data_IF_851453394098
#
_entry.id   IF_851453394098
#
_cell.length_a   1.000
_cell.length_b   1.000
_cell.length_c   1.000
_cell.angle_alpha   90.00
_cell.angle_beta   90.00
_cell.angle_gamma   90.00
#
_symmetry.space_group_name_H-M   'P 1'
#
loop_
_entity.id
_entity.type
_entity.pdbx_description
1 polymer ?
#
# COMPACT_ATOMS: atom_id res chain seq x y z
N UNK A 1 5.12 5.34 -14.95
CA UNK A 1 4.24 5.23 -13.84
C UNK A 1 4.92 4.44 -12.78
N UNK A 2 5.16 3.12 -12.77
CA UNK A 2 5.48 1.97 -11.88
C UNK A 2 6.34 2.21 -11.05
N UNK A 3 7.22 3.02 -11.05
CA UNK A 3 8.40 3.70 -10.00
C UNK A 3 7.39 4.72 -8.82
N UNK A 4 6.58 5.20 -9.73
CA UNK A 4 5.03 5.95 -8.50
C UNK A 4 4.81 5.23 -7.40
N UNK A 5 4.31 4.19 -8.25
CA UNK A 5 3.26 3.50 -7.22
C UNK A 5 4.25 2.80 -6.46
N UNK A 6 5.47 2.16 -6.67
CA UNK A 6 6.17 1.49 -6.07
C UNK A 6 6.69 2.51 -4.51
N UNK A 7 7.31 3.93 -4.95
CA UNK A 7 7.46 5.08 -3.96
C UNK A 7 6.29 5.01 -3.02
N UNK A 8 4.94 5.04 -4.06
CA UNK A 8 3.61 5.35 -3.39
C UNK A 8 3.42 4.15 -1.94
N UNK A 9 3.52 3.06 -2.60
CA UNK A 9 3.21 1.38 -1.30
C UNK A 9 4.65 1.98 -0.12
N UNK A 10 5.66 2.19 -0.69
CA UNK A 10 6.69 1.89 0.53
C UNK A 10 6.33 3.47 1.52
N UNK A 11 6.00 4.51 1.02
CA UNK A 11 6.03 5.82 1.32
C UNK A 11 4.60 5.86 2.47
N UNK A 12 3.43 5.08 2.09
CA UNK A 12 2.31 4.49 3.00
C UNK A 12 2.95 4.25 4.40
N UNK A 13 3.34 3.29 4.28
CA UNK A 13 4.42 2.02 5.21
C UNK A 13 5.45 3.20 6.28
N UNK A 14 5.92 4.09 5.98
CA UNK A 14 6.05 5.39 6.48
C UNK A 14 5.09 5.68 6.79
N UNK A 15 4.17 6.59 6.41
CA UNK A 15 2.82 7.32 6.56
C UNK A 15 2.43 6.84 8.29
N UNK A 16 2.47 5.32 7.87
CA UNK A 16 1.95 4.60 9.67
C UNK A 16 2.93 4.27 10.44
N UNK A 17 3.86 4.28 10.50
CA UNK A 17 5.35 4.57 10.84
C UNK A 17 5.11 5.39 11.92
N UNK A 18 4.93 6.68 11.29
CA UNK A 18 4.80 8.06 11.54
C UNK A 18 3.36 8.50 12.87
N UNK A 19 2.56 8.25 12.25
CA UNK A 19 1.45 8.01 13.31
C UNK A 19 1.55 6.74 14.48
N UNK A 20 2.20 5.56 14.47
CA UNK A 20 2.63 4.76 15.54
C UNK A 20 3.32 5.57 16.38
N UNK A 21 4.28 5.98 15.69
CA UNK A 21 5.21 6.47 16.75
C UNK A 21 4.78 7.98 17.22
N UNK A 22 3.88 8.87 16.58
CA UNK A 22 3.31 10.19 17.23
C UNK A 22 2.40 9.42 18.46
N UNK A 23 1.65 8.59 18.15
CA UNK A 23 0.74 7.86 19.47
C UNK A 23 1.43 7.03 20.54
N UNK A 24 2.95 6.90 20.29
CA UNK A 24 3.15 6.34 21.47
C UNK A 24 4.29 6.74 22.13
N UNK A 25 3.82 7.03 23.75
CA UNK A 25 4.46 7.50 24.94
C UNK A 25 5.72 6.87 25.26
N UNK A 26 6.10 6.04 24.99
CA UNK A 26 7.35 5.09 25.28
C UNK A 26 8.71 5.29 24.75
N UNK A 27 9.79 5.15 25.72
CA UNK A 27 10.84 5.68 24.85
C UNK A 27 11.36 5.21 23.77
N UNK A 28 11.65 5.94 22.49
CA UNK A 28 11.60 5.91 21.46
C UNK A 28 13.23 6.28 20.91
N UNK A 29 13.91 4.96 20.22
CA UNK A 29 14.67 5.46 19.06
C UNK A 29 14.97 6.46 18.48
N UNK A 30 15.92 7.00 17.85
CA UNK A 30 15.90 8.42 16.47
C UNK A 30 15.04 8.17 15.30
N UNK A 31 13.81 9.01 15.10
CA UNK A 31 13.51 8.70 14.06
C UNK A 31 14.11 8.81 12.51
N UNK A 32 14.98 9.35 12.70
CA UNK A 32 15.75 9.19 10.94
C UNK A 32 15.96 7.87 11.01
N UNK A 33 16.38 6.57 12.42
CA UNK A 33 16.57 4.97 12.13
C UNK A 33 15.38 4.43 11.73
N UNK A 34 13.99 4.82 12.49
CA UNK A 34 12.70 4.64 12.25
C UNK A 34 12.48 4.76 10.28
N UNK A 35 12.78 5.63 10.33
CA UNK A 35 12.46 5.96 8.78
C UNK A 35 13.69 5.27 7.84
N UNK A 36 14.49 4.97 8.02
CA UNK A 36 15.87 4.82 7.31
C UNK A 36 15.49 3.32 7.30
N UNK A 37 14.82 2.84 8.19
CA UNK A 37 14.60 0.93 8.23
C UNK A 37 13.58 0.42 7.47
N UNK A 38 11.99 1.49 7.46
CA UNK A 38 11.17 1.52 6.20
C UNK A 38 11.59 1.65 5.12
N UNK A 39 12.22 2.41 4.38
CA UNK A 39 12.41 2.25 3.18
C UNK A 39 13.66 1.74 2.79
N UNK A 40 14.45 0.87 3.97
CA UNK A 40 15.67 0.00 3.70
C UNK A 40 14.77 -1.85 3.27
N UNK A 41 13.71 -1.59 4.17
CA UNK A 41 12.96 -3.25 4.06
C UNK A 41 11.84 -2.99 2.94
N UNK A 42 11.44 -1.71 2.18
CA UNK A 42 10.40 -1.98 0.99
C UNK A 42 11.26 -1.92 -0.15
N UNK A 43 12.25 -0.86 0.14
CA UNK A 43 13.75 -0.41 -1.55
C UNK A 43 14.23 -1.72 -1.65
N UNK A 44 14.84 -2.21 -0.69
CA UNK A 44 16.19 -3.36 -0.84
C UNK A 44 15.51 -4.59 -2.32
N UNK A 45 14.42 -4.61 -1.65
CA UNK A 45 13.87 -5.86 -2.66
C UNK A 45 13.57 -5.78 -4.14
N UNK A 46 12.87 -4.29 -4.39
CA UNK A 46 13.20 -4.26 -5.41
C UNK A 46 14.14 -3.48 -6.43
N UNK A 47 15.26 -3.05 -5.59
CA UNK A 47 16.80 -2.72 -5.92
C UNK A 47 17.44 -4.10 -6.20
N UNK A 48 17.36 -5.15 -5.92
CA UNK A 48 17.73 -6.60 -5.86
C UNK A 48 16.79 -7.06 -6.98
N UNK A 49 15.63 -6.57 -7.18
CA UNK A 49 14.85 -7.41 -8.14
C UNK A 49 15.66 -7.01 -9.68
N UNK A 50 15.97 -5.48 -9.84
CA UNK A 50 16.66 -5.00 -10.26
C UNK A 50 18.14 -5.16 -11.16
N UNK A 51 18.63 -6.03 -10.40
CA UNK A 51 20.32 -6.12 -10.26
C UNK A 51 20.33 -7.70 -10.30
N UNK A 52 19.45 -8.29 -9.83
CA UNK A 52 19.66 -10.40 -9.94
C UNK A 52 19.81 -10.44 -10.98
N UNK A 53 20.76 -11.98 -11.11
CA UNK A 53 20.44 -12.72 -12.61
C UNK A 53 19.36 -13.93 -12.18
N UNK A 54 18.78 -13.99 -11.58
CA UNK A 54 17.72 -15.13 -10.81
C UNK A 54 16.52 -14.09 -12.02
N UNK A 55 15.83 -15.65 -12.61
CA UNK A 55 15.23 -15.24 -13.89
C UNK A 55 13.70 -14.41 -12.55
N UNK A 56 13.31 -13.73 -13.43
CA UNK A 56 11.56 -13.32 -12.71
C UNK A 56 10.84 -13.48 -13.03
N UNK A 57 9.80 -14.28 -12.21
CA UNK A 57 9.13 -15.44 -12.73
C UNK A 57 7.77 -14.44 -12.57
N UNK A 58 7.50 -13.39 -12.47
CA UNK A 58 6.66 -12.25 -12.67
C UNK A 58 7.18 -11.07 -13.14
N UNK A 59 5.68 -9.98 -13.59
CA UNK A 59 6.18 -8.89 -13.66
C UNK A 59 5.21 -8.41 -13.31
N UNK A 60 5.31 -7.25 -12.37
CA UNK A 60 4.89 -6.28 -11.28
C UNK A 60 4.11 -5.47 -12.27
N UNK A 61 2.89 -5.08 -12.84
CA UNK A 61 2.25 -4.53 -13.47
C UNK A 61 2.74 -4.63 -14.86
N UNK A 62 3.04 -4.50 -15.85
CA UNK A 62 3.35 -4.98 -17.43
C UNK A 62 4.86 -5.19 -17.25
N UNK A 63 5.05 -6.25 -18.26
CA UNK A 63 6.43 -6.67 -18.73
C UNK A 63 7.21 -5.02 -19.20
N UNK A 64 8.39 -5.13 -18.90
CA UNK A 64 8.76 -3.72 -19.32
C UNK A 64 8.85 -2.87 -18.26
N UNK A 65 8.20 -2.55 -17.14
CA UNK A 65 7.93 -1.40 -16.51
C UNK A 65 9.32 -0.74 -15.29
N UNK A 66 10.14 -2.21 -15.50
CA UNK A 66 11.43 -2.21 -14.60
C UNK A 66 12.22 -2.64 -15.41
N UNK A 67 13.13 -1.60 -15.26
CA UNK A 67 14.81 -2.24 -15.72
C UNK A 67 15.20 -3.14 -15.64
N UNK A 68 16.17 -4.01 -16.31
CA UNK A 68 16.62 -5.34 -15.80
C UNK A 68 18.17 -4.54 -16.52
N UNK A 69 19.25 -4.68 -15.11
CA UNK A 69 20.89 -4.69 -15.23
C UNK A 69 21.49 -5.44 -14.33
N UNK A 70 21.65 -6.84 -14.61
CA UNK A 70 21.85 -7.85 -13.93
C UNK A 70 23.64 -7.12 -12.90
N UNK A 71 23.44 -6.86 -12.11
CA UNK A 71 25.31 -6.81 -11.29
C UNK A 71 24.73 -7.90 -9.64
N UNK A 72 24.47 -9.37 -9.93
CA UNK A 72 24.20 -10.57 -8.61
C UNK A 72 24.88 -10.38 -7.81
N UNK A 73 26.60 -9.93 -7.52
CA UNK A 73 27.51 -9.35 -6.43
C UNK A 73 26.69 -7.94 -5.77
N UNK A 74 26.58 -7.09 -6.26
CA UNK A 74 25.74 -6.32 -5.67
C UNK A 74 24.69 -6.42 -5.38
N UNK A 75 23.77 -7.15 -6.26
CA UNK A 75 22.31 -7.39 -5.45
C UNK A 75 22.26 -8.57 -4.41
N UNK A 76 23.10 -9.44 -4.28
CA UNK A 76 23.24 -10.03 -3.10
C UNK A 76 23.71 -9.68 -1.61
N UNK A 77 24.90 -8.65 -1.78
CA UNK A 77 25.71 -7.39 -0.90
C UNK A 77 24.35 -6.91 -0.46
N UNK A 78 23.62 -6.05 -1.01
CA UNK A 78 22.45 -4.96 -0.88
C UNK A 78 21.28 -5.89 0.04
N UNK A 79 20.79 -7.67 -0.17
CA UNK A 79 20.14 -8.31 0.40
C UNK A 79 20.30 -8.62 1.99
N UNK A 80 22.17 -8.64 2.27
CA UNK A 80 22.92 -9.23 3.42
C UNK A 80 22.78 -7.31 3.66
N UNK A 81 22.86 -6.55 3.75
CA UNK A 81 23.06 -4.81 4.26
C UNK A 81 21.41 -5.03 4.70
N UNK A 82 20.72 -5.13 4.01
CA UNK A 82 19.07 -5.40 4.76
C UNK A 82 19.43 -6.55 5.60
N UNK A 83 19.23 -7.60 6.19
CA UNK A 83 19.08 -8.55 6.62
C UNK A 83 19.87 -8.25 8.03
N UNK A 84 21.15 -7.91 8.06
CA UNK A 84 21.74 -7.07 9.00
C UNK A 84 21.37 -5.89 9.20
N UNK A 85 20.58 -4.50 9.02
CA UNK A 85 20.57 -3.23 8.97
C UNK A 85 18.96 -4.26 10.25
N UNK A 86 17.94 -5.22 9.26
CA UNK A 86 16.99 -5.64 10.12
C UNK A 86 17.49 -6.13 11.47
N UNK A 87 18.37 -7.24 11.55
CA UNK A 87 18.39 -7.66 13.02
C UNK A 87 18.75 -6.25 13.78
N UNK A 88 19.83 -5.61 13.05
CA UNK A 88 20.16 -4.14 13.93
C UNK A 88 19.12 -3.95 15.05
N UNK A 89 18.07 -3.14 14.09
CA UNK A 89 16.58 -2.64 14.41
C UNK A 89 16.14 -3.54 15.61
N UNK A 90 15.50 -4.77 15.36
CA UNK A 90 15.50 -5.93 16.26
C UNK A 90 16.16 -6.01 17.40
N UNK A 91 17.44 -5.94 17.74
CA UNK A 91 18.14 -5.57 18.78
C UNK A 91 18.66 -4.56 19.68
N UNK A 92 18.33 -3.26 18.59
CA UNK A 92 18.17 -2.06 19.38
C UNK A 92 16.92 -1.95 20.45
N UNK A 93 15.48 -2.53 19.63
CA UNK A 93 14.17 -2.71 20.11
C UNK A 93 14.11 -3.56 21.76
N UNK A 94 15.30 -4.89 21.54
CA UNK A 94 15.49 -5.04 22.54
C UNK A 94 16.24 -5.18 23.54
N UNK A 95 16.80 -3.83 23.25
CA UNK A 95 17.87 -3.33 24.05
C UNK A 95 17.15 -2.36 24.92
N UNK A 96 16.14 -1.40 24.37
CA UNK A 96 15.24 -0.27 24.92
C UNK A 96 14.18 -1.26 25.57
N UNK A 97 14.16 -2.37 25.68
CA UNK A 97 12.41 -3.29 25.92
C UNK A 97 13.19 -3.24 27.33
N UNK A 98 15.01 -4.10 27.54
CA UNK A 98 15.46 -4.09 28.75
C UNK A 98 15.92 -3.10 29.58
N UNK A 99 16.14 -2.18 29.06
CA UNK A 99 16.66 -0.27 29.34
C UNK A 99 15.71 0.04 29.78
N UNK A 100 14.45 0.30 29.19
CA UNK A 100 13.14 1.08 29.29
C UNK A 100 12.06 0.62 29.23
N UNK A 101 12.05 -0.50 29.52
CA UNK A 101 10.62 -1.38 29.31
C UNK A 101 9.62 -0.78 28.37
N UNK A 102 10.16 -0.44 27.27
CA UNK A 102 9.53 -0.07 26.02
C UNK A 102 9.51 -0.66 25.16
N UNK A 103 8.59 -0.69 24.79
CA UNK A 103 7.68 -1.83 23.87
C UNK A 103 7.11 -1.05 22.79
N UNK A 104 7.36 0.08 21.52
CA UNK A 104 6.16 0.18 20.62
C UNK A 104 6.23 -0.62 19.79
N UNK A 105 5.09 -1.74 20.18
CA UNK A 105 4.98 -2.59 19.12
C UNK A 105 3.85 -2.41 18.21
N UNK A 106 3.06 -1.42 17.75
CA UNK A 106 2.62 -1.39 16.63
C UNK A 106 3.26 -0.78 15.71
N UNK A 107 4.31 -0.28 15.89
CA UNK A 107 5.52 0.44 15.17
C UNK A 107 6.57 -0.90 14.52
N UNK A 108 7.06 -1.53 15.46
CA UNK A 108 7.90 -2.84 15.37
C UNK A 108 7.07 -3.79 14.39
N UNK A 109 6.07 -4.26 14.74
CA UNK A 109 4.84 -4.95 13.98
C UNK A 109 4.91 -4.64 12.09
N UNK A 110 4.66 -3.17 11.93
CA UNK A 110 4.55 -2.90 10.57
C UNK A 110 5.92 -2.57 10.04
N UNK A 111 7.15 -2.65 10.87
CA UNK A 111 8.31 -2.64 10.02
C UNK A 111 8.82 -4.09 9.78
N UNK A 112 8.01 -5.06 10.66
CA UNK A 112 8.67 -6.54 10.35
C UNK A 112 7.33 -6.94 9.34
N UNK A 113 6.44 -6.69 9.27
CA UNK A 113 5.29 -6.53 8.46
C UNK A 113 5.77 -5.80 6.68
N UNK A 114 6.49 -5.40 7.16
CA UNK A 114 6.90 -4.34 5.50
C UNK A 114 8.18 -5.20 4.74
N UNK A 115 9.13 -5.51 6.18
CA UNK A 115 9.93 -6.40 5.44
C UNK A 115 9.53 -7.81 4.93
N UNK A 116 8.39 -8.93 5.79
CA UNK A 116 7.64 -9.71 4.85
C UNK A 116 7.19 -9.99 4.04
N UNK A 117 6.44 -9.17 3.67
CA UNK A 117 5.65 -8.57 2.50
C UNK A 117 6.63 -8.59 1.32
N UNK A 118 7.55 -7.54 1.42
CA UNK A 118 8.64 -7.36 0.31
C UNK A 118 9.59 -8.15 0.42
N UNK A 119 10.05 -9.05 0.99
CA UNK A 119 10.99 -10.17 0.86
C UNK A 119 10.32 -10.94 0.41
N UNK A 120 9.24 -11.16 1.22
CA UNK A 120 9.33 -12.45 0.79
C UNK A 120 8.16 -12.73 -0.94
N UNK A 121 7.34 -11.51 -0.94
CA UNK A 121 6.70 -11.56 -2.00
C UNK A 121 7.81 -11.15 -3.69
N UNK A 122 8.62 -10.35 -3.73
CA UNK A 122 9.45 -10.11 -4.68
C UNK A 122 10.81 -11.42 -4.60
N UNK A 123 11.98 -11.14 -3.39
CA UNK A 123 12.99 -12.36 -3.30
C UNK A 123 12.98 -13.85 -2.96
N UNK A 124 12.41 -13.74 -2.54
CA UNK A 124 12.11 -15.35 -1.75
C UNK A 124 11.24 -16.30 -2.52
N UNK A 125 9.80 -16.26 -2.87
CA UNK A 125 8.57 -16.43 -3.41
C UNK A 125 8.60 -16.39 -5.24
N UNK A 126 9.43 -14.90 -5.67
CA UNK A 126 9.29 -13.96 -6.90
C UNK A 126 8.24 -14.49 -7.74
N UNK A 127 7.34 -13.83 -7.01
CA UNK A 127 5.37 -14.65 -7.51
C UNK A 127 4.57 -13.59 -7.23
N UNK A 128 3.87 -13.47 -8.49
CA UNK A 128 2.60 -12.49 -8.98
C UNK A 128 1.90 -12.35 -7.93
N UNK A 129 1.19 -13.53 -7.77
CA UNK A 129 0.27 -13.97 -6.94
C UNK A 129 0.80 -13.50 -5.46
N UNK A 130 1.59 -14.21 -4.96
CA UNK A 130 2.31 -14.02 -3.40
C UNK A 130 2.28 -12.22 -2.96
N UNK A 131 3.03 -11.55 -3.90
CA UNK A 131 3.62 -10.77 -3.60
C UNK A 131 1.87 -9.81 -4.05
N UNK A 132 1.43 -9.97 -4.79
CA UNK A 132 -0.14 -8.91 -5.18
C UNK A 132 -0.99 -9.52 -4.05
N UNK A 133 -0.94 -10.56 -3.62
CA UNK A 133 -2.10 -10.95 -2.63
C UNK A 133 -1.73 -10.28 -1.29
N UNK A 134 -0.53 -10.22 -0.68
CA UNK A 134 0.29 -9.83 0.13
C UNK A 134 0.41 -8.37 0.58
N UNK A 135 0.87 -7.66 -0.90
CA UNK A 135 0.98 -6.31 -0.90
C UNK A 135 -0.67 -5.37 -0.94
N UNK A 136 -1.46 -6.26 -1.67
CA UNK A 136 -2.62 -5.21 -1.70
C UNK A 136 -3.34 -5.54 -0.62
N UNK A 137 -3.71 -6.59 0.16
CA UNK A 137 -3.80 -6.63 1.43
C UNK A 137 -3.28 -5.45 2.39
N UNK A 138 -1.95 -5.61 2.47
CA UNK A 138 -1.42 -5.02 3.44
C UNK A 138 -1.16 -3.68 2.67
N UNK A 139 -1.52 -3.04 2.22
CA UNK A 139 -2.05 -1.61 1.17
C UNK A 139 -3.15 -1.19 1.62
N UNK A 140 -4.18 -1.73 1.40
CA UNK A 140 -6.06 -1.83 0.79
C UNK A 140 -6.34 -1.97 2.00
N UNK A 141 -6.76 -2.82 2.88
CA UNK A 141 -7.53 -3.36 3.77
C UNK A 141 -7.23 -2.11 5.26
N UNK A 142 -6.05 -1.54 5.47
CA UNK A 142 -5.84 -0.21 6.16
C UNK A 142 -6.51 0.73 6.25
N UNK A 143 -6.48 1.03 4.35
CA UNK A 143 -7.36 1.94 4.33
C UNK A 143 -8.49 2.17 3.89
N UNK A 144 -9.76 1.09 3.48
CA UNK A 144 -10.57 0.48 3.33
C UNK A 144 -11.12 0.84 5.18
N UNK A 145 -10.76 0.02 6.00
CA UNK A 145 -10.95 0.08 6.97
C UNK A 145 -11.23 1.55 7.49
N UNK A 146 -9.74 2.23 7.53
CA UNK A 146 -9.57 3.59 8.52
C UNK A 146 -10.73 4.77 7.60
N UNK A 147 -11.12 4.96 6.32
CA UNK A 147 -12.51 5.18 5.63
C UNK A 147 -13.37 4.77 6.21
N UNK A 148 -13.52 3.49 6.42
CA UNK A 148 -15.12 3.03 7.38
C UNK A 148 -14.90 4.27 8.58
N UNK A 149 -13.86 3.78 9.33
CA UNK A 149 -14.07 4.19 10.81
C UNK A 149 -14.15 5.61 10.46
N UNK A 150 -13.64 6.12 9.19
CA UNK A 150 -13.82 7.40 9.70
C UNK A 150 -14.99 7.86 9.52
N UNK A 151 -16.24 6.75 8.87
CA UNK A 151 -17.44 7.31 7.97
C UNK A 151 -18.72 7.09 9.24
N UNK A 152 -17.80 5.98 10.24
CA UNK A 152 -18.87 5.76 11.10
C UNK A 152 -18.83 6.64 12.64
N UNK A 153 -17.36 6.91 12.24
CA UNK A 153 -17.25 8.31 13.73
C UNK A 153 -18.00 10.08 13.09
N UNK A 154 -17.91 9.69 11.81
CA UNK A 154 -18.61 11.23 11.47
C UNK A 154 -20.39 10.89 10.49
N UNK A 155 -20.71 10.03 10.98
CA UNK A 155 -22.14 9.57 10.76
C UNK A 155 -23.33 10.43 9.93
N UNK A 156 -22.82 11.70 10.40
CA UNK A 156 -23.57 12.89 10.60
C UNK A 156 -23.45 13.20 9.33
N UNK A 157 -22.08 13.52 8.50
CA UNK A 157 -21.72 13.63 7.07
C UNK A 157 -22.48 12.71 6.20
N UNK A 158 -22.71 11.55 5.91
CA UNK A 158 -23.74 10.81 5.48
C UNK A 158 -24.99 11.56 4.83
N UNK A 159 -24.88 11.86 3.59
CA UNK A 159 -25.85 12.47 2.78
C UNK A 159 -27.17 11.88 2.15
N UNK A 160 -26.70 10.53 2.63
CA UNK A 160 -27.61 9.49 2.06
C UNK A 160 -28.81 8.82 3.23
N UNK A 161 -29.70 9.76 3.42
CA UNK A 161 -30.44 9.16 4.70
C UNK A 161 -30.72 7.87 4.98
N UNK A 162 -30.76 7.04 3.99
CA UNK A 162 -30.97 5.14 4.12
C UNK A 162 -29.85 4.70 4.53
N UNK A 163 -28.61 5.79 4.26
CA UNK A 163 -27.11 5.30 5.06
C UNK A 163 -26.94 5.23 6.62
N UNK A 164 -27.86 6.78 7.32
CA UNK A 164 -27.88 7.45 8.29
C UNK A 164 -28.50 6.83 8.93
N UNK A 165 -29.16 5.93 8.72
CA UNK A 165 -30.38 5.06 10.10
C UNK A 165 -29.78 3.74 9.68
N UNK A 166 -28.77 3.27 10.60
CA UNK A 166 -28.76 1.53 10.61
C UNK A 166 -27.51 1.54 11.77
N UNK A 167 -27.50 0.57 12.37
CA UNK A 167 -26.28 -0.13 12.90
C UNK A 167 -24.91 -0.24 12.35
N UNK A 168 -23.70 0.12 12.99
CA UNK A 168 -22.30 0.00 12.03
C UNK A 168 -22.18 -1.23 11.17
N UNK A 169 -23.14 -2.25 11.27
CA UNK A 169 -23.24 -3.28 10.28
C UNK A 169 -23.62 -3.03 9.28
N UNK A 170 -24.67 -2.28 9.05
CA UNK A 170 -25.55 -1.61 7.71
C UNK A 170 -24.74 -0.64 6.94
N UNK A 171 -24.30 0.36 7.83
CA UNK A 171 -23.20 1.11 7.24
C UNK A 171 -21.85 0.56 6.76
N UNK A 172 -21.27 -0.88 7.19
CA UNK A 172 -20.73 -1.56 6.76
C UNK A 172 -20.58 -2.45 5.50
N UNK A 173 -21.55 -3.35 5.08
CA UNK A 173 -22.56 -3.46 4.30
C UNK A 173 -22.54 -2.77 2.83
N UNK A 174 -23.52 -1.42 3.22
CA UNK A 174 -23.69 -0.16 2.06
C UNK A 174 -22.27 -0.03 2.03
N UNK A 175 -21.28 0.42 2.91
CA UNK A 175 -19.75 0.78 2.08
C UNK A 175 -19.28 0.06 1.18
N UNK A 176 -19.01 -1.23 1.96
CA UNK A 176 -18.88 -2.16 0.99
C UNK A 176 -19.58 -2.90 -0.64
N UNK A 177 -20.76 -2.66 -0.73
CA UNK A 177 -21.36 -2.61 -1.79
C UNK A 177 -21.13 -1.74 -2.35
N UNK A 178 -21.43 -0.35 -2.06
CA UNK A 178 -20.76 0.30 -3.33
C UNK A 178 -19.19 0.45 -3.46
N UNK A 179 -18.41 0.08 -3.12
CA UNK A 179 -16.75 -0.32 -3.02
C UNK A 179 -16.76 -1.76 -4.02
N UNK A 180 -17.21 -2.55 -4.06
CA UNK A 180 -17.59 -3.39 -4.66
C UNK A 180 -18.36 -3.28 -5.96
N UNK A 181 -19.31 -2.83 -6.28
CA UNK A 181 -19.75 -2.00 -7.71
C UNK A 181 -18.70 -1.31 -7.85
N UNK A 182 -18.21 -0.33 -7.46
CA UNK A 182 -16.80 0.59 -8.05
C UNK A 182 -16.01 -0.25 -8.64
N UNK A 183 -15.51 -1.10 -8.01
CA UNK A 183 -14.61 -1.72 -8.71
C UNK A 183 -15.26 -3.04 -9.87
N UNK A 184 -16.15 -3.24 -9.86
CA UNK A 184 -16.99 -4.22 -10.55
C UNK A 184 -16.79 -3.71 -12.15
N UNK A 185 -17.74 -2.43 -11.85
CA UNK A 185 -17.61 -1.52 -13.43
C UNK A 185 -16.49 -0.84 -13.68
N UNK A 186 -15.57 -0.82 -12.98
CA UNK A 186 -14.50 -0.09 -13.50
C UNK A 186 -13.50 -1.48 -13.83
N UNK A 187 -13.54 -2.44 -13.26
CA UNK A 187 -13.08 -4.28 -14.02
C UNK A 187 -13.36 -4.43 -15.42
N UNK A 188 -15.11 -4.22 -15.25
CA UNK A 188 -16.06 -4.66 -16.12
C UNK A 188 -15.59 -3.56 -17.42
N UNK A 189 -15.23 -2.42 -17.38
CA UNK A 189 -14.83 -1.63 -18.58
C UNK A 189 -13.64 -2.02 -18.90
N UNK A 190 -12.46 -2.12 -18.12
CA UNK A 190 -11.22 -2.76 -18.27
C UNK A 190 -10.89 -3.72 -19.26
N UNK A 191 -11.93 -5.05 -19.06
CA UNK A 191 -11.94 -6.27 -19.40
C UNK A 191 -12.79 -6.15 -20.65
N UNK A 192 -13.59 -5.14 -21.07
CA UNK A 192 -14.89 -5.52 -22.12
C UNK A 192 -14.07 -4.17 -23.12
N UNK A 193 -13.17 -3.66 -22.94
CA UNK A 193 -12.51 -2.81 -24.23
C UNK A 193 -11.06 -3.18 -24.20
N UNK A 194 -10.51 -3.17 -23.37
CA UNK A 194 -8.77 -3.20 -22.62
C UNK A 194 -8.45 -4.74 -23.07
N UNK A 195 -8.51 -5.55 -21.79
CA UNK A 195 -7.78 -6.91 -21.70
C UNK A 195 -8.36 -7.78 -22.13
N UNK A 196 -9.85 -8.18 -22.20
CA UNK A 196 -10.45 -9.14 -22.76
C UNK A 196 -10.38 -10.36 -22.03
N UNK A 197 -10.07 -11.03 -21.17
CA UNK A 197 -9.46 -12.06 -20.30
C UNK A 197 -10.66 -12.66 -19.60
N UNK A 198 -11.59 -12.07 -19.25
CA UNK A 198 -12.17 -12.28 -18.10
C UNK A 198 -14.33 -12.54 -18.33
N UNK A 199 -14.46 -12.57 -19.83
CA UNK A 199 -15.44 -13.20 -20.00
C UNK A 199 -16.65 -14.08 -19.72
N UNK A 200 -16.27 -15.08 -18.82
CA UNK A 200 -16.72 -16.01 -18.18
C UNK A 200 -17.25 -15.33 -16.97
N UNK A 201 -16.99 -14.00 -16.32
CA UNK A 201 -16.66 -13.74 -15.07
C UNK A 201 -18.18 -12.85 -15.51
N UNK A 202 -17.74 -11.62 -16.63
CA UNK A 202 -18.41 -10.34 -16.88
C UNK A 202 -19.73 -10.84 -17.70
N UNK A 203 -19.68 -11.63 -18.48
CA UNK A 203 -20.65 -12.17 -19.70
C UNK A 203 -20.71 -11.10 -20.60
N UNK A 204 -19.40 -10.65 -21.04
CA UNK A 204 -19.15 -9.09 -21.96
C UNK A 204 -18.47 -9.46 -23.21
N UNK A 205 -18.11 -10.71 -23.66
CA UNK A 205 -17.81 -11.53 -24.97
C UNK A 205 -18.19 -10.92 -25.93
N UNK A 206 -19.66 -10.16 -25.61
CA UNK A 206 -20.24 -9.67 -27.48
C UNK A 206 -19.14 -8.18 -27.28
N UNK A 207 -18.63 -7.82 -26.45
CA UNK A 207 -17.44 -6.80 -26.15
C UNK A 207 -16.22 -7.13 -27.29
N UNK A 208 -15.64 -8.26 -27.11
CA UNK A 208 -14.88 -8.18 -27.51
C UNK A 208 -14.14 -8.09 -28.81
N UNK A 209 -15.28 -8.69 -29.80
CA UNK A 209 -15.06 -8.06 -31.23
C UNK A 209 -14.82 -6.73 -31.48
N UNK A 210 -14.88 -5.66 -30.02
CA UNK A 210 -15.18 -4.26 -30.57
C UNK A 210 -13.81 -3.86 -30.61
N UNK A 211 -13.19 -3.21 -31.14
CA UNK A 211 -11.60 -2.87 -31.30
C UNK A 211 -11.79 -1.18 -31.51
N UNK A 212 -11.24 -0.64 -30.15
CA UNK A 212 -11.43 1.08 -30.17
C UNK A 212 -10.08 1.55 -31.01
N UNK A 213 -10.16 2.15 -31.69
CA UNK A 213 -9.57 3.28 -32.08
C UNK A 213 -8.35 3.76 -31.02
N UNK A 214 -6.75 3.79 -31.15
CA UNK A 214 -5.63 3.53 -30.93
C UNK A 214 -5.50 4.93 -29.53
N UNK A 215 -6.19 5.70 -30.15
CA UNK A 215 -6.35 7.57 -29.35
C UNK A 215 -7.36 7.41 -28.55
N UNK A 216 -8.34 6.44 -29.03
CA UNK A 216 -9.88 6.26 -27.99
C UNK A 216 -9.63 5.39 -26.52
N UNK A 217 -8.56 4.25 -26.88
CA UNK A 217 -7.99 3.76 -26.08
C UNK A 217 -7.27 3.88 -25.09
N UNK A 218 -5.78 4.88 -25.70
CA UNK A 218 -4.76 6.16 -24.70
C UNK A 218 -6.11 6.51 -23.81
N UNK A 219 -6.97 7.14 -24.34
CA UNK A 219 -8.02 8.41 -23.28
C UNK A 219 -8.93 7.20 -22.37
N UNK A 220 -8.95 5.98 -22.86
CA UNK A 220 -9.79 5.50 -22.04
C UNK A 220 -9.30 4.45 -20.48
N UNK A 221 -7.71 4.16 -21.16
CA UNK A 221 -6.68 3.61 -20.34
C UNK A 221 -5.97 5.23 -19.47
N UNK A 222 -6.06 5.75 -19.75
CA UNK A 222 -5.81 7.29 -18.68
C UNK A 222 -6.83 7.56 -18.24
N UNK A 223 -8.45 7.67 -18.44
CA UNK A 223 -9.22 7.43 -17.62
C UNK A 223 -9.61 6.74 -16.39
N UNK A 224 -9.64 5.70 -16.88
CA UNK A 224 -10.22 4.63 -15.53
C UNK A 224 -8.40 4.34 -14.70
N UNK A 225 -7.53 4.60 -15.27
CA UNK A 225 -5.85 4.77 -14.42
C UNK A 225 -5.93 6.58 -13.09
N UNK A 226 -6.73 7.01 -13.69
CA UNK A 226 -6.81 8.69 -13.15
C UNK A 226 -6.66 8.54 -11.62
N UNK A 227 -7.94 7.71 -11.02
CA UNK A 227 -8.22 7.57 -9.66
C UNK A 227 -7.16 6.99 -8.72
N UNK A 228 -6.63 5.39 -9.82
CA UNK A 228 -5.15 4.52 -8.89
C UNK A 228 -4.02 6.07 -8.99
N UNK A 229 -4.12 6.79 -10.02
CA UNK A 229 -3.15 8.08 -10.05
C UNK A 229 -2.93 8.82 -8.75
N UNK A 230 -4.13 9.56 -9.28
CA UNK A 230 -4.64 10.91 -8.16
C UNK A 230 -4.70 9.95 -6.59
N UNK A 231 -4.59 8.97 -6.48
CA UNK A 231 -4.46 8.07 -5.34
C UNK A 231 -3.40 7.87 -4.68
N UNK A 232 -1.96 7.56 -5.40
CA UNK A 232 -0.68 7.29 -5.76
C UNK A 232 -0.06 9.05 -4.84
N UNK A 233 -0.26 9.88 -5.48
CA UNK A 233 0.11 11.54 -5.16
C UNK A 233 -0.72 12.12 -4.16
N UNK A 234 -2.07 12.06 -4.05
CA UNK A 234 -2.71 12.83 -2.65
C UNK A 234 -2.16 12.07 -1.67
N UNK A 235 -1.99 10.55 -1.20
CA UNK A 235 -2.25 9.75 -0.22
C UNK A 235 -0.43 10.36 0.23
N UNK A 236 0.20 10.83 0.12
CA UNK A 236 1.35 11.57 0.42
C UNK A 236 1.20 12.75 1.41
N UNK A 237 -0.15 13.42 1.03
CA UNK A 237 -0.72 14.45 2.24
C UNK A 237 -1.84 14.46 2.90
N UNK A 238 -2.51 12.90 2.63
CA UNK A 238 -3.67 12.82 3.02
C UNK A 238 -3.27 12.13 4.31
N UNK A 239 -2.15 11.87 4.76
CA UNK A 239 -2.53 11.27 6.44
C UNK A 239 -0.94 12.29 6.94
N UNK A 240 -0.89 13.47 6.68
CA UNK A 240 0.11 14.34 6.79
C UNK A 240 -0.84 15.68 8.12
N UNK A 241 -0.40 15.15 9.72
CA UNK A 241 -1.16 15.26 10.65
C UNK A 241 -0.44 16.92 10.73
N UNK A 242 -1.04 18.61 10.23
CA UNK A 242 -0.52 19.38 10.26
C UNK A 242 -1.92 20.37 10.04
N UNK A 243 -1.92 22.00 9.65
CA UNK A 243 -2.81 22.94 9.13
C UNK A 243 -3.56 22.20 8.57
N UNK A 244 -3.15 21.63 7.18
CA UNK A 244 -4.05 21.23 6.10
C UNK A 244 -4.66 19.91 6.18
N UNK A 245 -4.76 19.28 7.60
CA UNK A 245 -5.38 18.50 7.85
C UNK A 245 -6.04 18.15 9.72
N UNK A 246 -6.28 19.17 10.07
CA UNK A 246 -6.47 19.38 11.47
C UNK A 246 -7.67 18.39 12.17
N UNK A 247 -8.60 18.14 11.35
CA UNK A 247 -9.62 16.54 11.71
C UNK A 247 -8.41 15.47 11.92
N UNK A 248 -7.62 15.07 11.44
CA UNK A 248 -6.64 13.59 12.10
C UNK A 248 -5.87 13.64 12.86
N UNK A 249 -5.72 14.90 13.52
CA UNK A 249 -5.55 14.98 15.34
C UNK A 249 -6.73 14.25 16.15
N UNK A 250 -7.91 14.90 16.09
CA UNK A 250 -8.68 14.63 16.69
C UNK A 250 -9.21 12.86 15.66
N UNK A 251 -9.32 12.91 15.33
CA UNK A 251 -9.05 11.01 14.46
C UNK A 251 -8.14 10.16 15.12
N UNK A 252 -7.30 10.14 15.38
CA UNK A 252 -6.06 9.69 15.56
C UNK A 252 -5.82 9.71 17.25
N UNK A 253 -6.80 10.40 18.05
CA UNK A 253 -6.21 10.65 19.51
C UNK A 253 -5.07 11.22 19.69
N UNK A 254 -4.85 12.43 18.76
CA UNK A 254 -3.16 12.51 18.76
C UNK A 254 -3.17 14.25 19.42
N UNK A 255 -2.52 14.02 20.41
CA UNK A 255 -2.04 15.53 20.97
C UNK A 255 -1.66 16.76 20.48
N UNK A 256 -2.19 17.64 20.36
CA UNK A 256 -1.75 18.70 19.23
C UNK A 256 -0.51 19.80 19.55
N UNK A 257 -0.28 19.12 20.60
CA UNK A 257 1.54 19.47 21.67
C UNK A 257 2.78 18.58 20.76
N UNK A 258 2.16 17.47 20.61
CA UNK A 258 2.95 16.05 19.69
C UNK A 258 4.01 16.67 18.69
#
# INVERSE_FOLDING_TARGET
MSYIAVFHFIRQQFGFLALYRKKSTSAQIPFLFDKMTIYLMGGIPIIYWHLTDQKREFSWFINGDFLEYPIPYLANVLLWFQQTWFCFYILIHTYYFIRYRSLPLGKILLVINTWVVWFFGIVYFNSDFSFTITNVINHGVPYIFLLFYYTVQNSSEIRIKIFKRGSWTRILVCFLCILFALAFVEEWIWDSFIWKDHSFIFKNSSFYSFELPEFASAILVSFLFLPQFTHYILDAYLWKIGEFNPRLFHFFEISEKS
#
